data_IF_110997540240
#
_entry.id   IF_110997540240
#
_cell.length_a   1.000
_cell.length_b   1.000
_cell.length_c   1.000
_cell.angle_alpha   90.00
_cell.angle_beta   90.00
_cell.angle_gamma   90.00
#
_symmetry.space_group_name_H-M   'P 1'
#
loop_
_entity.id
_entity.type
_entity.pdbx_description
1 polymer ?
#
# COMPACT_ATOMS: atom_id res chain seq x y z
N UNK A 1 -26.86 14.23 23.84
CA UNK A 1 -27.19 13.22 23.75
C UNK A 1 -27.41 13.33 21.78
N UNK A 2 -27.13 12.40 21.11
CA UNK A 2 -26.70 12.12 19.30
C UNK A 2 -27.81 11.36 19.37
N UNK A 3 -28.71 12.59 18.46
CA UNK A 3 -29.89 11.93 18.37
C UNK A 3 -29.92 11.30 16.45
N UNK A 4 -29.88 10.12 16.98
CA UNK A 4 -29.72 8.63 15.61
C UNK A 4 -30.73 8.76 15.22
N UNK A 5 -31.02 9.67 14.03
CA UNK A 5 -32.59 10.22 13.25
C UNK A 5 -32.21 8.37 12.33
N UNK A 6 -32.95 7.49 12.96
CA UNK A 6 -32.77 6.42 12.06
C UNK A 6 -33.90 5.89 11.33
N UNK A 7 -35.50 7.05 11.33
CA UNK A 7 -36.48 6.50 10.10
C UNK A 7 -36.79 7.42 9.27
N UNK A 8 -35.71 8.39 8.40
CA UNK A 8 -35.59 9.09 6.76
C UNK A 8 -35.20 8.69 6.20
N UNK A 9 -35.76 8.04 5.56
CA UNK A 9 -35.03 7.83 3.99
C UNK A 9 -34.64 8.84 3.55
N UNK A 10 -32.98 8.92 3.05
CA UNK A 10 -32.04 9.28 3.05
C UNK A 10 -32.44 10.70 2.37
N UNK A 11 -32.39 11.87 2.29
CA UNK A 11 -32.57 12.72 1.39
C UNK A 11 -31.81 12.77 0.06
N UNK A 12 -33.02 13.22 -1.05
CA UNK A 12 -32.11 13.29 -2.50
C UNK A 12 -29.83 13.44 -2.61
N UNK A 13 -30.17 14.79 -1.59
CA UNK A 13 -28.75 15.55 -1.40
C UNK A 13 -28.03 14.65 -0.53
N UNK A 14 -28.58 13.78 0.40
CA UNK A 14 -27.36 13.02 1.00
C UNK A 14 -27.27 11.69 0.40
N UNK A 15 -27.98 11.51 -0.24
CA UNK A 15 -28.06 9.78 -0.93
C UNK A 15 -26.82 10.56 -2.29
N UNK A 16 -27.13 11.71 -3.10
CA UNK A 16 -26.08 11.85 -3.74
C UNK A 16 -24.56 12.16 -3.32
N UNK A 17 -24.40 12.98 -1.99
CA UNK A 17 -23.53 13.27 -1.23
C UNK A 17 -22.60 11.62 -0.77
N UNK A 18 -23.28 10.86 -0.66
CA UNK A 18 -22.92 9.36 0.02
C UNK A 18 -22.75 8.56 -1.18
N UNK A 19 -23.03 8.60 -2.50
CA UNK A 19 -22.87 8.04 -3.83
C UNK A 19 -21.66 9.04 -3.75
N UNK A 20 -20.84 10.33 -3.93
CA UNK A 20 -19.55 10.51 -4.45
C UNK A 20 -18.52 10.06 -3.33
N UNK A 21 -19.06 10.26 -1.73
CA UNK A 21 -18.18 10.13 -0.86
C UNK A 21 -17.64 8.55 -1.26
N UNK A 22 -18.34 7.33 -1.33
CA UNK A 22 -17.88 6.07 -1.65
C UNK A 22 -17.27 5.97 -3.34
N UNK A 23 -17.30 7.05 -4.24
CA UNK A 23 -16.69 6.91 -5.38
C UNK A 23 -15.68 7.64 -5.22
N UNK A 24 -15.25 7.94 -4.64
CA UNK A 24 -14.30 9.05 -4.15
C UNK A 24 -13.15 7.90 -3.29
N UNK A 25 -13.92 7.12 -2.19
CA UNK A 25 -13.14 6.46 -1.48
C UNK A 25 -12.38 5.42 -1.95
N UNK A 26 -12.94 4.68 -3.31
CA UNK A 26 -12.32 4.29 -4.06
C UNK A 26 -11.10 4.50 -4.64
N UNK A 27 -11.12 5.25 -5.00
CA UNK A 27 -10.17 6.28 -5.49
C UNK A 27 -9.11 6.01 -4.56
N UNK A 28 -9.37 6.90 -3.24
CA UNK A 28 -8.05 7.04 -2.32
C UNK A 28 -7.41 5.97 -2.10
N UNK A 29 -8.23 4.35 -2.12
CA UNK A 29 -7.91 3.19 -1.56
C UNK A 29 -6.96 2.45 -2.72
N UNK A 30 -7.28 2.84 -3.77
CA UNK A 30 -6.16 2.52 -4.87
C UNK A 30 -5.38 3.01 -5.13
N UNK A 31 -5.08 4.47 -5.00
CA UNK A 31 -3.96 5.34 -4.64
C UNK A 31 -3.23 4.58 -3.65
N UNK A 32 -3.49 4.93 -2.44
CA UNK A 32 -3.04 4.16 -1.12
C UNK A 32 -2.45 3.01 -1.79
N UNK A 33 -2.89 1.61 -2.16
CA UNK A 33 -2.65 0.37 -2.76
C UNK A 33 -1.64 0.44 -3.66
N UNK A 34 -1.64 1.36 -4.75
CA UNK A 34 -0.65 1.84 -5.93
C UNK A 34 1.00 2.74 -5.14
N UNK A 35 0.66 3.18 -4.52
CA UNK A 35 1.90 3.81 -3.61
C UNK A 35 2.52 2.82 -2.75
N UNK A 36 1.81 1.84 -2.15
CA UNK A 36 2.59 0.64 -1.19
C UNK A 36 3.25 -0.35 -2.45
N UNK A 37 2.65 -0.56 -3.90
CA UNK A 37 3.39 -1.48 -4.72
C UNK A 37 4.50 -0.35 -4.78
N UNK A 38 4.34 0.60 -5.42
CA UNK A 38 5.82 1.70 -5.58
C UNK A 38 6.71 1.67 -4.72
N UNK A 39 6.32 1.59 -3.69
CA UNK A 39 7.69 1.83 -2.62
C UNK A 39 7.70 0.32 -2.20
N UNK A 40 7.31 -0.88 -2.67
CA UNK A 40 7.71 -2.24 -2.33
C UNK A 40 8.48 -3.12 -3.43
N UNK A 41 8.08 -1.73 -4.44
CA UNK A 41 9.31 -2.28 -5.63
C UNK A 41 10.61 -1.53 -5.57
N UNK A 42 10.18 -0.17 -4.86
CA UNK A 42 11.66 -0.22 -4.49
C UNK A 42 12.64 -0.50 -3.72
N UNK A 43 11.66 -1.50 -2.53
CA UNK A 43 12.70 -1.58 -1.31
C UNK A 43 13.04 -3.10 -2.17
N UNK A 44 12.29 -3.69 -2.75
CA UNK A 44 12.79 -5.15 -3.99
C UNK A 44 14.04 -4.35 -4.58
N UNK A 45 13.70 -3.28 -5.41
CA UNK A 45 14.87 -2.88 -6.23
C UNK A 45 16.45 -2.95 -5.47
N UNK A 46 15.91 -2.50 -4.35
CA UNK A 46 17.52 -2.32 -3.51
C UNK A 46 17.78 -3.50 -3.10
N UNK A 47 17.35 -4.18 -2.72
CA UNK A 47 17.50 -5.99 -2.44
C UNK A 47 17.95 -6.66 -3.14
N UNK A 48 17.88 -6.52 -4.14
CA UNK A 48 18.42 -6.77 -5.99
C UNK A 48 19.39 -6.67 -5.77
N UNK A 49 20.23 -4.95 -5.54
CA UNK A 49 20.96 -4.31 -6.20
C UNK A 49 22.24 -4.63 -5.12
N UNK A 50 21.77 -5.06 -3.83
CA UNK A 50 22.46 -5.09 -2.53
C UNK A 50 22.69 -7.16 -2.70
N UNK A 51 22.07 -8.04 -3.41
CA UNK A 51 21.91 -9.29 -3.66
C UNK A 51 22.98 -9.40 -4.63
N UNK A 52 23.19 -8.65 -5.98
CA UNK A 52 24.00 -8.80 -6.57
C UNK A 52 25.60 -8.08 -7.06
N UNK A 53 25.52 -7.20 -5.87
CA UNK A 53 26.95 -6.70 -5.01
C UNK A 53 27.24 -8.25 -3.68
N UNK A 54 26.06 -9.24 -3.40
CA UNK A 54 26.81 -10.32 -2.26
C UNK A 54 27.08 -11.38 -3.21
N UNK A 55 26.73 -11.62 -4.26
CA UNK A 55 26.87 -12.84 -5.16
C UNK A 55 28.31 -12.82 -6.34
N UNK A 56 27.87 -11.11 -6.13
CA UNK A 56 29.60 -11.00 -7.20
C UNK A 56 29.74 -10.35 -8.57
N UNK A 57 27.76 -10.17 -9.36
CA UNK A 57 27.29 -9.92 -10.38
C UNK A 57 25.80 -10.63 -10.80
N UNK A 58 25.70 -9.74 -11.67
CA UNK A 58 24.26 -10.13 -11.96
C UNK A 58 23.86 -11.39 -12.72
N UNK A 59 24.79 -12.04 -13.40
CA UNK A 59 24.52 -13.62 -14.09
C UNK A 59 24.47 -14.14 -12.48
N UNK A 60 25.41 -13.98 -11.65
CA UNK A 60 25.37 -14.93 -10.41
C UNK A 60 23.70 -14.68 -9.39
N UNK A 61 23.51 -13.96 -9.39
CA UNK A 61 22.31 -13.14 -8.67
C UNK A 61 20.81 -13.46 -9.59
N UNK A 62 21.02 -14.05 -11.10
CA UNK A 62 19.49 -14.08 -11.54
C UNK A 62 20.09 -15.54 -11.43
N UNK A 63 20.85 -16.32 -11.25
CA UNK A 63 20.88 -18.15 -10.80
C UNK A 63 20.33 -18.13 -9.01
N UNK A 64 20.59 -17.22 -8.35
CA UNK A 64 20.24 -17.61 -6.47
C UNK A 64 19.06 -17.11 -6.44
N UNK A 65 18.98 -16.06 -7.14
CA UNK A 65 17.24 -15.39 -7.22
C UNK A 65 16.27 -16.28 -7.82
N UNK A 66 16.43 -17.08 -8.76
CA UNK A 66 15.77 -17.46 -9.50
C UNK A 66 14.88 -16.84 -10.18
N UNK A 67 15.81 -15.34 -10.68
CA UNK A 67 15.00 -14.76 -11.56
C UNK A 67 15.59 -14.54 -12.69
N UNK A 68 15.05 -13.58 -13.96
CA UNK A 68 15.36 -13.49 -15.19
C UNK A 68 16.55 -12.83 -14.73
N UNK A 69 17.65 -12.69 -15.44
CA UNK A 69 18.47 -11.21 -15.79
C UNK A 69 18.00 -9.98 -16.54
N UNK A 70 16.64 -10.53 -16.80
CA UNK A 70 16.26 -8.88 -17.68
C UNK A 70 15.26 -8.21 -16.34
N UNK A 71 14.85 -9.14 -14.87
CA UNK A 71 14.38 -8.80 -14.20
C UNK A 71 15.38 -7.89 -13.30
N UNK A 72 16.44 -8.51 -12.91
CA UNK A 72 17.49 -7.93 -12.25
C UNK A 72 18.05 -6.45 -12.90
N UNK A 73 18.31 -6.52 -14.23
CA UNK A 73 18.51 -4.56 -14.63
C UNK A 73 17.94 -4.19 -14.85
N UNK A 74 16.29 -4.38 -15.08
CA UNK A 74 15.29 -3.60 -14.57
C UNK A 74 15.44 -2.93 -13.12
N UNK A 75 15.16 -4.11 -11.98
CA UNK A 75 15.51 -3.71 -10.70
C UNK A 75 17.03 -2.25 -10.47
N UNK A 76 18.19 -2.95 -11.15
CA UNK A 76 18.94 -2.01 -11.20
C UNK A 76 18.99 -0.28 -11.62
N UNK A 77 18.40 -0.40 -13.11
CA UNK A 77 17.90 0.49 -13.77
C UNK A 77 16.95 1.54 -12.62
N UNK A 78 16.08 0.75 -11.78
CA UNK A 78 15.01 1.91 -10.70
C UNK A 78 15.95 2.25 -9.85
N UNK A 79 16.64 1.64 -9.06
CA UNK A 79 17.73 2.08 -8.17
C UNK A 79 18.32 3.39 -8.75
N UNK A 80 18.98 3.04 -9.96
CA UNK A 80 19.64 4.62 -10.68
C UNK A 80 18.75 5.79 -11.29
N UNK A 81 17.51 5.18 -11.14
CA UNK A 81 16.32 6.69 -10.98
C UNK A 81 15.96 7.02 -10.33
N UNK A 82 15.86 6.11 -9.05
CA UNK A 82 15.38 6.72 -7.90
C UNK A 82 16.93 7.53 -6.92
N UNK A 83 17.95 6.84 -7.37
CA UNK A 83 18.98 8.11 -7.04
C UNK A 83 19.01 9.11 -7.37
N UNK A 84 18.74 9.14 -8.99
CA UNK A 84 18.97 10.77 -9.53
C UNK A 84 17.40 11.52 -9.62
N UNK A 85 16.26 10.61 -8.93
CA UNK A 85 14.96 11.71 -8.94
C UNK A 85 15.29 12.40 -7.19
N UNK A 86 16.34 12.08 -6.54
CA UNK A 86 16.45 13.00 -5.33
C UNK A 86 15.59 12.17 -4.16
N UNK A 87 15.57 11.01 -3.81
CA UNK A 87 15.22 10.78 -2.47
C UNK A 87 13.69 11.18 -1.93
N UNK A 88 12.50 11.42 -2.24
CA UNK A 88 11.12 11.74 -1.85
C UNK A 88 10.93 10.68 -0.87
N UNK A 89 11.39 11.32 0.36
CA UNK A 89 11.05 10.25 1.82
C UNK A 89 9.51 11.34 1.99
N UNK A 90 8.48 10.82 1.65
CA UNK A 90 7.51 11.23 2.10
C UNK A 90 6.57 10.52 2.81
N UNK A 91 7.48 10.33 3.97
CA UNK A 91 6.20 9.87 5.46
C UNK A 91 5.03 10.29 5.19
N UNK A 92 3.71 9.41 4.55
CA UNK A 92 2.93 9.64 4.49
C UNK A 92 2.07 8.75 5.24
N UNK A 93 2.34 8.42 6.53
CA UNK A 93 1.42 7.66 7.53
C UNK A 93 0.01 8.44 7.68
N UNK A 94 -1.21 8.55 7.03
CA UNK A 94 -2.30 9.15 7.50
C UNK A 94 -2.83 7.69 8.64
N UNK A 95 -2.62 7.87 10.29
CA UNK A 95 -3.05 7.29 11.18
C UNK A 95 -5.12 6.69 10.72
N UNK A 96 -5.04 5.72 10.91
CA UNK A 96 -6.53 5.14 10.42
C UNK A 96 -6.79 4.40 11.10
N UNK A 97 -7.28 3.65 11.57
CA UNK A 97 -7.43 2.27 12.60
C UNK A 97 -8.04 1.27 12.48
N UNK A 98 -7.46 0.22 11.74
CA UNK A 98 -8.72 -1.15 12.19
C UNK A 98 -9.06 -1.04 13.11
N UNK A 99 -9.67 -0.66 13.80
CA UNK A 99 -10.89 -1.33 14.85
C UNK A 99 -10.92 -2.98 13.96
N UNK A 100 -10.59 -3.99 13.90
CA UNK A 100 -11.37 -4.68 14.03
C UNK A 100 -12.35 -5.47 14.98
N UNK A 101 -13.09 -5.30 14.91
CA UNK A 101 -14.85 -5.44 15.23
C UNK A 101 -14.94 -6.82 14.67
N UNK A 102 -14.64 -7.93 15.64
CA UNK A 102 -15.29 -9.25 15.81
C UNK A 102 -14.52 -10.18 16.87
N UNK A 103 -14.85 -10.38 18.33
CA UNK A 103 -16.13 -10.93 18.17
C UNK A 103 -16.95 -11.18 19.08
N UNK A 104 -17.75 -11.40 19.61
CA UNK A 104 -18.92 -11.49 20.63
C UNK A 104 -18.73 -12.45 21.86
N UNK A 105 -19.26 -12.61 22.61
CA UNK A 105 -19.73 -14.08 23.99
C UNK A 105 -18.49 -14.29 24.83
N UNK A 106 -18.28 -14.16 26.15
CA UNK A 106 -20.10 -14.34 27.03
C UNK A 106 -19.27 -14.59 28.47
N UNK A 107 -19.59 -13.36 29.33
CA UNK A 107 -19.27 -13.26 30.69
C UNK A 107 -20.30 -13.30 31.56
N UNK A 108 -20.36 -14.75 31.56
CA UNK A 108 -21.13 -15.46 32.81
C UNK A 108 -20.83 -15.32 34.47
N UNK A 109 -20.94 -14.52 35.01
CA UNK A 109 -20.44 -14.24 36.18
C UNK A 109 -21.11 -15.37 37.21
N UNK A 110 -20.85 -16.41 37.64
CA UNK A 110 -20.78 -17.23 38.98
C UNK A 110 -20.29 -16.43 40.11
#
# INVERSE_FOLDING_TARGET
MTAQNSDKTPSRKQRLQEKQRRQLSVVDTVDKAEAKVRKAEAELAVAVAEAVQVFGGERAAAEELDMPAEAIRRFLAMVEEEAEAGGADAAAEPAGADAGAADEAELVTA
#
